data_IF_687839314231
#
_entry.id   IF_687839314231
#
_cell.length_a   1.000
_cell.length_b   1.000
_cell.length_c   1.000
_cell.angle_alpha   90.00
_cell.angle_beta   90.00
_cell.angle_gamma   90.00
#
_symmetry.space_group_name_H-M   'P 1'
#
loop_
_entity.id
_entity.type
_entity.pdbx_description
1 polymer ?
#
# COMPACT_ATOMS: atom_id res chain seq x y z
N UNK A 1 -23.83 0.33 -1.76
CA UNK A 1 -22.72 0.98 -0.81
C UNK A 1 -21.88 2.48 -1.22
N UNK A 2 -21.13 2.40 -2.87
CA UNK A 2 -20.68 3.30 -3.35
C UNK A 2 -21.94 4.01 -3.78
N UNK A 3 -22.67 4.91 -2.88
CA UNK A 3 -24.05 5.99 -3.25
C UNK A 3 -23.11 7.22 -3.21
N UNK A 4 -23.15 8.28 -3.91
CA UNK A 4 -22.39 9.11 -4.02
C UNK A 4 -22.78 9.98 -2.66
N UNK A 5 -24.15 9.95 -2.12
CA UNK A 5 -24.66 10.70 -1.19
C UNK A 5 -24.32 10.38 0.30
N UNK A 6 -23.07 9.50 0.02
CA UNK A 6 -22.52 9.10 1.65
C UNK A 6 -20.79 9.70 1.14
N UNK A 7 -20.32 9.84 2.16
CA UNK A 7 -18.76 10.59 1.96
C UNK A 7 -18.05 8.81 1.60
N UNK A 8 -16.60 9.27 0.87
CA UNK A 8 -15.87 8.29 0.67
C UNK A 8 -15.72 7.29 1.76
N UNK A 9 -15.10 7.67 2.58
CA UNK A 9 -14.40 6.60 3.73
C UNK A 9 -15.75 5.69 4.30
N UNK A 10 -17.01 6.27 4.21
CA UNK A 10 -18.51 5.50 4.48
C UNK A 10 -18.37 4.62 3.19
N UNK A 11 -18.46 4.84 1.96
CA UNK A 11 -19.18 3.63 1.09
C UNK A 11 -17.36 2.56 1.38
N UNK A 12 -16.82 3.18 1.40
CA UNK A 12 -15.48 2.37 1.66
C UNK A 12 -15.48 1.21 2.63
N UNK A 13 -15.62 1.75 3.90
CA UNK A 13 -16.14 0.63 4.67
C UNK A 13 -17.19 -0.24 4.87
N UNK A 14 -18.49 0.79 4.76
CA UNK A 14 -19.74 -0.01 3.85
C UNK A 14 -19.50 -1.51 3.25
N UNK A 15 -18.94 -1.09 2.24
CA UNK A 15 -18.47 -1.76 1.10
C UNK A 15 -17.89 -3.19 1.97
N UNK A 16 -16.77 -3.14 2.45
CA UNK A 16 -15.76 -3.86 3.07
C UNK A 16 -16.59 -4.99 3.86
N UNK A 17 -17.40 -4.28 4.77
CA UNK A 17 -17.99 -4.83 6.07
C UNK A 17 -19.61 -5.90 5.46
N UNK A 18 -20.02 -5.04 4.49
CA UNK A 18 -21.60 -5.86 3.97
C UNK A 18 -20.76 -7.21 2.60
N UNK A 19 -20.09 -6.55 1.76
CA UNK A 19 -19.49 -7.19 0.78
C UNK A 19 -18.77 -7.93 0.57
N UNK A 20 -17.61 -7.11 1.58
CA UNK A 20 -16.37 -7.64 1.56
C UNK A 20 -15.68 -8.87 2.37
N UNK A 21 -17.16 -8.87 3.59
CA UNK A 21 -17.08 -10.22 4.51
C UNK A 21 -16.15 -9.35 5.66
N UNK A 22 -15.46 -8.48 5.79
CA UNK A 22 -14.50 -7.98 6.54
C UNK A 22 -15.40 -7.62 8.17
N UNK A 23 -14.55 -7.76 9.17
CA UNK A 23 -14.93 -7.34 10.82
C UNK A 23 -14.86 -5.96 10.82
N UNK A 24 -15.66 -5.37 12.10
CA UNK A 24 -15.59 -4.09 12.62
C UNK A 24 -14.05 -3.73 12.71
N UNK A 25 -13.02 -4.35 13.51
CA UNK A 25 -11.98 -4.17 13.78
C UNK A 25 -11.13 -4.20 12.33
N UNK A 26 -11.09 -5.65 11.77
CA UNK A 26 -10.54 -5.18 10.44
C UNK A 26 -10.60 -3.69 9.67
N UNK A 27 -11.42 -3.40 9.72
CA UNK A 27 -12.22 -2.30 9.20
C UNK A 27 -11.29 -0.92 9.78
N UNK A 28 -11.49 -0.94 10.67
CA UNK A 28 -11.05 -0.09 12.14
C UNK A 28 -9.24 -0.02 11.76
N UNK A 29 -8.54 -0.93 11.65
CA UNK A 29 -7.54 -0.92 11.72
C UNK A 29 -7.14 -0.40 10.14
N UNK A 30 -7.75 -0.51 8.76
CA UNK A 30 -7.43 -0.72 7.97
C UNK A 30 -7.53 1.65 7.86
N UNK A 31 -8.16 1.41 7.74
CA UNK A 31 -8.64 3.14 8.23
C UNK A 31 -7.96 4.01 9.46
N UNK A 32 -6.80 3.06 10.07
CA UNK A 32 -6.42 3.42 11.45
C UNK A 32 -7.15 4.50 11.98
N UNK A 33 -8.02 4.11 12.60
CA UNK A 33 -8.99 4.89 13.71
C UNK A 33 -9.42 3.84 14.59
N UNK A 34 -10.13 3.71 16.07
CA UNK A 34 -10.39 2.99 17.04
C UNK A 34 -11.31 2.22 16.33
N UNK A 35 -11.90 1.06 16.88
CA UNK A 35 -12.86 0.28 16.77
C UNK A 35 -14.55 0.77 16.68
N UNK A 36 -14.36 1.90 18.31
CA UNK A 36 -16.03 2.24 18.13
C UNK A 36 -16.45 3.24 17.57
N UNK A 37 -15.29 3.80 16.54
CA UNK A 37 -15.15 5.02 15.75
C UNK A 37 -16.05 4.60 14.52
N UNK A 38 -15.23 3.36 13.98
CA UNK A 38 -16.08 2.71 13.29
C UNK A 38 -17.11 1.89 13.11
N UNK A 39 -17.01 1.71 14.11
CA UNK A 39 -18.86 0.95 14.35
C UNK A 39 -19.65 1.89 14.32
N UNK A 40 -19.28 3.20 15.15
CA UNK A 40 -20.31 4.05 15.06
C UNK A 40 -20.88 4.38 13.62
N UNK A 41 -19.86 4.84 12.79
CA UNK A 41 -19.53 5.33 11.13
C UNK A 41 -20.80 3.95 10.41
N UNK A 42 -20.41 2.95 10.73
CA UNK A 42 -20.60 1.89 9.76
C UNK A 42 -22.69 2.09 10.69
N UNK A 43 -22.71 2.09 11.61
CA UNK A 43 -24.68 2.39 11.91
C UNK A 43 -25.01 3.57 11.27
N UNK A 44 -24.53 4.81 11.26
CA UNK A 44 -24.70 5.89 10.75
C UNK A 44 -25.06 5.83 9.27
N UNK A 45 -23.89 5.03 8.56
CA UNK A 45 -24.03 5.09 6.92
C UNK A 45 -25.20 4.21 6.81
N UNK A 46 -25.59 3.11 7.56
CA UNK A 46 -26.58 2.07 7.48
C UNK A 46 -28.16 2.73 7.85
N UNK A 47 -28.07 3.91 8.84
CA UNK A 47 -29.31 5.12 9.15
C UNK A 47 -30.00 5.59 8.08
N UNK A 48 -28.39 6.37 7.24
CA UNK A 48 -28.54 7.22 6.45
C UNK A 48 -29.22 6.63 5.09
N UNK A 49 -28.80 5.32 4.64
CA UNK A 49 -29.39 4.88 3.60
C UNK A 49 -30.63 4.72 3.82
N UNK A 50 -31.23 4.18 4.78
CA UNK A 50 -32.47 3.54 5.12
C UNK A 50 -33.15 5.21 4.96
N UNK A 51 -33.11 6.09 5.98
CA UNK A 51 -33.95 7.05 5.77
C UNK A 51 -33.54 8.12 5.26
N UNK A 52 -32.39 7.74 3.74
CA UNK A 52 -33.26 8.47 2.35
C UNK A 52 -33.44 7.56 1.27
N UNK A 53 -34.36 6.74 1.39
CA UNK A 53 -34.91 5.65 0.64
C UNK A 53 -33.84 5.01 -0.47
N UNK A 54 -32.53 5.18 -0.34
CA UNK A 54 -31.51 4.47 -1.02
C UNK A 54 -31.95 3.29 -2.22
N UNK A 55 -32.23 3.36 -3.41
CA UNK A 55 -32.53 1.60 -3.88
C UNK A 55 -31.38 1.14 -4.34
N UNK A 56 -31.72 0.15 -3.82
CA UNK A 56 -30.71 -0.90 -4.33
C UNK A 56 -31.04 -1.30 -5.90
N UNK A 57 -30.13 -0.77 -6.76
CA UNK A 57 -30.10 -0.84 -8.17
C UNK A 57 -28.87 -0.48 -8.49
N UNK A 58 -28.72 -1.48 -9.94
CA UNK A 58 -27.59 -1.56 -11.14
C UNK A 58 -27.77 -0.03 -11.58
N UNK A 59 -26.58 0.88 -10.75
CA UNK A 59 -26.59 2.08 -11.85
C UNK A 59 -26.39 1.58 -12.98
N UNK A 60 -27.06 2.43 -13.88
CA UNK A 60 -26.99 2.91 -15.62
C UNK A 60 -25.30 3.29 -15.59
N UNK A 61 -24.77 3.04 -17.08
CA UNK A 61 -23.24 3.14 -17.76
C UNK A 61 -22.97 4.70 -16.70
N UNK A 62 -23.89 5.89 -17.64
CA UNK A 62 -23.24 7.35 -17.57
C UNK A 62 -23.30 7.35 -15.54
N UNK A 63 -23.49 6.69 -14.55
CA UNK A 63 -23.57 7.28 -13.37
C UNK A 63 -22.17 5.86 -12.81
N UNK A 64 -21.63 5.82 -13.53
CA UNK A 64 -20.42 5.05 -12.88
C UNK A 64 -19.05 5.45 -12.73
N UNK A 65 -18.75 6.68 -13.29
CA UNK A 65 -17.71 8.19 -13.30
C UNK A 65 -18.10 8.58 -11.91
N UNK A 66 -19.02 8.92 -11.24
CA UNK A 66 -19.10 9.50 -9.99
C UNK A 66 -19.01 8.30 -8.71
N UNK A 67 -18.73 7.13 -9.17
CA UNK A 67 -18.23 6.12 -8.26
C UNK A 67 -17.27 5.58 -8.14
N UNK A 68 -16.22 6.04 -9.19
CA UNK A 68 -15.31 4.95 -9.28
C UNK A 68 -13.74 4.95 -8.58
N UNK A 69 -13.86 6.52 -7.93
CA UNK A 69 -13.08 6.57 -6.68
C UNK A 69 -13.20 6.21 -5.77
N UNK A 70 -14.92 5.69 -5.10
CA UNK A 70 -14.87 4.87 -4.11
C UNK A 70 -14.82 3.18 -4.23
N UNK A 71 -14.79 2.98 -5.36
CA UNK A 71 -15.00 1.33 -5.92
C UNK A 71 -13.48 1.27 -5.70
N UNK A 72 -12.49 2.51 -6.72
CA UNK A 72 -10.74 1.98 -6.60
C UNK A 72 -10.51 2.09 -5.45
N UNK A 73 -10.95 2.92 -4.14
CA UNK A 73 -10.45 2.77 -3.15
C UNK A 73 -10.60 1.09 -2.20
N UNK A 74 -12.09 1.10 -2.10
CA UNK A 74 -12.37 -0.48 -1.97
C UNK A 74 -11.71 -1.76 -2.44
N UNK A 75 -11.11 -2.05 -3.71
CA UNK A 75 -10.80 -2.92 -4.46
C UNK A 75 -9.53 -3.19 -3.71
N UNK A 76 -8.46 -1.81 -3.67
CA UNK A 76 -7.41 -1.41 -3.41
C UNK A 76 -6.78 -2.10 -1.72
N UNK A 77 -8.27 -1.62 -0.94
CA UNK A 77 -7.96 -2.07 0.58
C UNK A 77 -8.06 -3.67 0.61
N UNK A 78 -9.46 -4.12 0.02
CA UNK A 78 -9.58 -5.29 -0.48
C UNK A 78 -8.29 -6.14 -0.86
N UNK A 79 -7.24 -5.86 -1.44
CA UNK A 79 -6.36 -6.19 -2.03
C UNK A 79 -5.05 -5.88 -0.71
N UNK A 80 -5.13 -5.07 -0.09
CA UNK A 80 -4.25 -4.61 0.94
C UNK A 80 -4.31 -5.94 2.18
N UNK A 81 -6.03 -6.16 2.55
CA UNK A 81 -5.61 -6.62 3.49
C UNK A 81 -5.30 -8.55 3.23
N UNK A 82 -5.72 -8.83 2.11
CA UNK A 82 -5.39 -10.20 1.49
C UNK A 82 -3.93 -9.86 1.58
N UNK A 83 -3.07 -8.90 0.95
CA UNK A 83 -1.65 -8.87 1.03
C UNK A 83 -0.82 -8.96 2.32
N UNK A 84 -1.50 -8.42 3.21
CA UNK A 84 -1.20 -7.99 4.94
C UNK A 84 -1.12 -9.43 5.43
N UNK A 85 -2.08 -10.51 4.95
CA UNK A 85 -2.37 -11.48 5.80
C UNK A 85 -1.64 -12.66 5.63
N UNK A 86 -1.00 -11.77 4.30
CA UNK A 86 0.15 -13.64 3.82
C UNK A 86 1.32 -14.23 5.61
N UNK A 87 1.38 -12.53 6.31
CA UNK A 87 2.09 -12.89 7.14
C UNK A 87 1.63 -12.94 8.87
N UNK A 88 0.09 -13.17 8.76
CA UNK A 88 -0.52 -13.76 10.21
C UNK A 88 -0.56 -14.82 10.06
N UNK A 89 -1.52 -15.59 11.42
CA UNK A 89 -2.03 -16.98 11.31
C UNK A 89 -3.03 -17.89 10.24
N UNK A 90 -3.63 -16.53 9.59
CA UNK A 90 -4.99 -17.30 8.74
C UNK A 90 -4.81 -17.16 6.92
N UNK A 91 -4.25 -18.49 7.02
CA UNK A 91 -4.18 -19.59 5.12
C UNK A 91 -5.58 -19.20 4.82
N UNK A 92 -6.60 -18.60 5.58
CA UNK A 92 -7.75 -18.34 4.59
C UNK A 92 -7.98 -17.22 3.83
N UNK A 93 -6.99 -16.37 3.57
CA UNK A 93 -7.01 -14.73 2.76
C UNK A 93 -5.98 -14.32 1.76
N UNK A 94 -5.78 -15.64 1.28
CA UNK A 94 -4.84 -15.77 -0.35
C UNK A 94 -5.81 -15.48 -1.24
N UNK A 95 -7.20 -15.89 -0.97
CA UNK A 95 -8.13 -15.62 -1.86
C UNK A 95 -8.45 -13.75 -2.61
N UNK A 96 -8.75 -13.17 -1.14
CA UNK A 96 -8.53 -11.62 -1.39
C UNK A 96 -8.02 -11.11 -2.20
N UNK A 97 -6.63 -11.23 -2.54
CA UNK A 97 -5.66 -10.82 -3.27
C UNK A 97 -5.87 -11.01 -5.31
N UNK A 98 -6.72 -12.32 -5.49
CA UNK A 98 -7.13 -13.38 -6.55
C UNK A 98 -8.19 -11.94 -6.56
N UNK A 99 -9.19 -11.98 -5.60
CA UNK A 99 -10.92 -11.37 -6.23
C UNK A 99 -10.72 -10.10 -6.05
N UNK A 100 -9.76 -9.35 -5.28
CA UNK A 100 -9.79 -7.60 -6.17
C UNK A 100 -8.70 -7.39 -7.31
N UNK A 101 -8.35 -8.63 -8.08
CA UNK A 101 -7.46 -8.60 -9.54
C UNK A 101 -8.80 -9.01 -10.38
N UNK A 102 -9.45 -9.86 -10.33
CA UNK A 102 -10.92 -9.88 -10.97
C UNK A 102 -11.35 -8.75 -10.35
N UNK A 103 -11.81 -8.37 -10.01
CA UNK A 103 -12.91 -7.11 -9.80
C UNK A 103 -12.13 -6.00 -10.30
N UNK A 104 -10.79 -5.66 -10.40
CA UNK A 104 -10.53 -4.53 -11.23
C UNK A 104 -10.59 -4.93 -12.49
N UNK A 105 -10.71 -6.56 -13.24
CA UNK A 105 -10.16 -6.91 -14.39
C UNK A 105 -12.00 -6.67 -15.37
N UNK A 106 -13.07 -6.41 -14.81
CA UNK A 106 -14.25 -6.59 -14.57
C UNK A 106 -14.51 -4.49 -14.72
N UNK A 107 -13.89 -3.85 -13.80
CA UNK A 107 -13.78 -2.10 -13.86
C UNK A 107 -13.29 -2.11 -14.69
N UNK A 108 -12.22 -2.85 -15.35
CA UNK A 108 -11.28 -2.09 -16.50
C UNK A 108 -12.16 -2.28 -17.69
N UNK A 109 -12.69 -3.65 -18.15
CA UNK A 109 -13.79 -4.64 -19.06
C UNK A 109 -15.06 -2.96 -18.83
N UNK A 110 -16.11 -2.61 -18.23
CA UNK A 110 -16.90 -1.90 -17.77
C UNK A 110 -16.60 -0.78 -18.24
N UNK A 111 -15.01 -0.01 -18.11
CA UNK A 111 -14.66 1.13 -17.61
C UNK A 111 -13.45 1.30 -18.82
N UNK A 112 -13.09 1.02 -20.35
CA UNK A 112 -12.36 1.26 -20.66
C UNK A 112 -11.48 2.41 -21.14
N UNK A 113 -12.15 3.57 -20.67
CA UNK A 113 -11.43 4.69 -20.98
C UNK A 113 -10.74 5.17 -19.44
N UNK A 114 -11.22 4.64 -18.63
CA UNK A 114 -10.66 4.78 -17.22
C UNK A 114 -9.24 4.31 -17.18
N UNK A 115 -7.96 5.49 -17.25
CA UNK A 115 -6.54 5.09 -16.94
C UNK A 115 -6.32 4.81 -15.45
N UNK A 116 -7.21 5.14 -14.31
CA UNK A 116 -6.93 4.99 -12.76
C UNK A 116 -7.58 3.66 -12.93
N UNK A 117 -8.64 3.30 -13.62
CA UNK A 117 -8.89 1.90 -12.98
C UNK A 117 -7.63 0.54 -13.64
N UNK A 118 -7.17 0.96 -14.83
CA UNK A 118 -6.01 0.56 -15.10
C UNK A 118 -4.97 0.36 -14.27
N UNK A 119 -4.70 1.82 -13.82
CA UNK A 119 -3.25 2.08 -12.71
C UNK A 119 -3.42 1.01 -11.56
N UNK A 120 -4.81 0.88 -11.38
CA UNK A 120 -4.97 0.08 -9.78
C UNK A 120 -5.53 -1.66 -10.32
N UNK A 121 -5.52 -1.96 -11.04
CA UNK A 121 -4.76 -3.05 -12.01
C UNK A 121 -3.82 -3.47 -12.13
N UNK A 122 -2.56 -3.04 -12.64
CA UNK A 122 -1.26 -2.96 -13.12
C UNK A 122 -0.74 -2.61 -11.93
N UNK A 123 -0.96 -1.65 -10.53
CA UNK A 123 -0.40 -2.12 -9.30
C UNK A 123 -0.60 -2.98 -8.77
N UNK A 124 -1.95 -4.15 -8.36
CA UNK A 124 -2.04 -4.96 -7.83
C UNK A 124 -1.23 -6.29 -8.55
N UNK A 125 -1.22 -6.75 -9.94
CA UNK A 125 -0.83 -7.24 -10.67
C UNK A 125 0.53 -7.49 -10.27
N UNK A 126 1.20 -5.86 -9.94
CA UNK A 126 3.13 -6.12 -10.00
C UNK A 126 3.33 -6.28 -8.29
N UNK A 127 2.36 -5.81 -7.58
CA UNK A 127 2.52 -6.20 -6.29
C UNK A 127 2.66 -7.87 -5.60
N UNK A 128 1.80 -8.39 -6.69
CA UNK A 128 1.11 -9.47 -6.57
C UNK A 128 1.88 -10.88 -7.08
N UNK A 129 2.38 -10.29 -8.12
CA UNK A 129 3.82 -10.98 -8.84
C UNK A 129 4.85 -11.77 -8.18
N UNK A 130 5.38 -10.94 -7.02
CA UNK A 130 6.39 -11.24 -5.71
C UNK A 130 5.58 -12.32 -4.67
N UNK A 131 4.20 -12.06 -4.64
CA UNK A 131 3.75 -12.76 -3.25
C UNK A 131 4.43 -13.71 -2.47
N UNK A 132 4.78 -14.57 -3.47
CA UNK A 132 6.23 -16.24 -2.94
C UNK A 132 7.04 -16.05 -2.21
N UNK A 133 7.47 -14.66 -2.74
CA UNK A 133 9.08 -14.26 -2.20
C UNK A 133 8.95 -13.31 -1.19
N UNK A 134 8.18 -13.00 -1.02
CA UNK A 134 7.70 -12.00 0.77
C UNK A 134 7.95 -12.24 2.08
N UNK A 135 8.17 -13.76 1.93
CA UNK A 135 8.15 -14.71 3.24
C UNK A 135 9.45 -15.97 3.22
N UNK A 136 10.36 -16.52 4.04
CA UNK A 136 10.85 -17.58 4.11
C UNK A 136 10.40 -18.71 4.21
N UNK A 137 11.23 -19.87 4.22
CA UNK A 137 10.65 -21.26 4.88
C UNK A 137 10.27 -20.85 5.88
N UNK A 138 10.51 -20.28 7.02
CA UNK A 138 10.39 -20.42 8.56
C UNK A 138 8.81 -18.81 8.68
N UNK A 139 8.26 -18.59 7.58
CA UNK A 139 7.39 -17.62 7.97
C UNK A 139 7.91 -15.59 8.26
N UNK A 140 9.43 -16.09 8.07
CA UNK A 140 10.48 -14.55 8.33
C UNK A 140 10.46 -13.48 7.34
N UNK A 141 10.02 -12.21 7.61
CA UNK A 141 9.78 -11.05 5.99
C UNK A 141 11.40 -11.33 5.65
N UNK A 142 10.93 -11.29 4.36
CA UNK A 142 12.09 -11.06 3.54
C UNK A 142 12.31 -9.59 2.83
N UNK A 143 13.21 -8.69 2.64
CA UNK A 143 13.15 -7.55 2.36
C UNK A 143 12.96 -7.33 1.02
N UNK A 144 12.56 -6.46 -0.17
CA UNK A 144 12.68 -6.35 -1.62
C UNK A 144 13.38 -7.03 -2.25
N UNK A 145 14.77 -6.21 -1.55
CA UNK A 145 16.38 -6.44 -2.50
C UNK A 145 16.68 -7.84 -2.27
N UNK A 146 16.61 -8.56 -0.91
CA UNK A 146 16.21 -9.75 -0.67
C UNK A 146 15.96 -10.90 -1.45
N UNK A 147 14.32 -10.52 -1.91
CA UNK A 147 13.67 -11.43 -2.27
C UNK A 147 14.22 -11.76 -3.52
N UNK A 148 13.99 -13.58 -4.17
CA UNK A 148 14.19 -14.28 -5.35
C UNK A 148 13.80 -13.62 -6.49
N UNK A 149 14.37 -12.53 -7.11
CA UNK A 149 13.31 -12.09 -8.29
C UNK A 149 13.31 -13.16 -9.75
N UNK A 150 14.16 -14.45 -9.40
CA UNK A 150 13.96 -15.44 -10.50
C UNK A 150 12.61 -16.07 -9.80
N UNK A 151 12.06 -16.14 -9.25
CA UNK A 151 10.58 -16.92 -8.44
C UNK A 151 9.05 -15.70 -8.60
N UNK A 152 9.77 -15.05 -9.31
CA UNK A 152 8.49 -13.69 -9.39
C UNK A 152 7.72 -14.17 -10.45
N UNK A 153 6.52 -13.70 -10.62
CA UNK A 153 5.31 -14.47 -11.37
C UNK A 153 5.67 -13.27 -12.83
N UNK A 154 6.70 -14.16 -13.47
CA UNK A 154 6.77 -12.83 -14.90
C UNK A 154 5.49 -12.80 -16.02
N UNK A 155 4.34 -13.59 -15.94
CA UNK A 155 3.34 -13.73 -16.54
C UNK A 155 2.24 -12.09 -15.81
N UNK A 156 2.72 -12.42 -14.61
CA UNK A 156 1.90 -11.01 -13.61
C UNK A 156 2.38 -9.67 -14.06
N UNK A 157 3.81 -10.05 -14.20
CA UNK A 157 4.41 -8.60 -14.12
C UNK A 157 4.48 -8.14 -15.85
N UNK A 158 4.47 -8.72 -16.84
CA UNK A 158 4.15 -8.26 -18.03
C UNK A 158 2.91 -7.81 -18.02
N UNK A 159 1.94 -8.46 -17.54
CA UNK A 159 0.47 -7.69 -17.63
C UNK A 159 0.51 -6.81 -17.14
N UNK A 160 0.99 -6.50 -16.23
CA UNK A 160 0.84 -5.41 -15.05
C UNK A 160 1.65 -4.50 -15.71
N UNK A 161 2.56 -4.24 -16.31
CA UNK A 161 3.55 -3.36 -16.88
C UNK A 161 2.36 -2.83 -18.45
N UNK A 162 2.05 -4.22 -19.37
CA UNK A 162 0.72 -3.52 -20.65
C UNK A 162 -0.09 -3.10 -20.02
N UNK A 163 -0.87 -2.72 -19.34
CA UNK A 163 -2.16 -2.64 -18.39
C UNK A 163 -1.85 -0.86 -18.08
N UNK A 164 -0.39 -0.87 -17.64
CA UNK A 164 0.03 0.35 -17.14
C UNK A 164 0.03 1.36 -18.58
N UNK A 165 0.96 0.65 -19.44
CA UNK A 165 1.32 1.19 -20.89
C UNK A 165 -0.17 1.80 -21.13
N UNK A 166 -1.16 0.87 -21.60
CA UNK A 166 -2.65 1.31 -21.87
C UNK A 166 -2.85 2.61 -21.13
N UNK A 167 -2.59 2.68 -19.29
CA UNK A 167 -3.15 3.50 -19.23
C UNK A 167 -2.41 5.18 -19.30
N UNK A 168 -1.45 5.28 -19.58
CA UNK A 168 -0.57 5.89 -19.26
C UNK A 168 -0.94 6.37 -20.99
N UNK A 169 -0.76 5.82 -22.38
CA UNK A 169 -1.98 6.30 -23.49
C UNK A 169 -2.97 6.84 -23.28
N UNK A 170 -3.52 6.82 -22.20
CA UNK A 170 -5.03 7.88 -22.15
C UNK A 170 -4.51 9.25 -22.00
N UNK A 171 -3.55 9.45 -21.19
CA UNK A 171 -2.93 10.88 -20.71
C UNK A 171 -4.10 11.59 -20.10
N UNK A 172 -4.24 10.67 -18.71
CA UNK A 172 -5.08 11.09 -17.47
C UNK A 172 -4.34 10.47 -16.08
N UNK A 173 -3.36 11.56 -15.88
CA UNK A 173 -2.59 10.30 -14.93
C UNK A 173 -3.51 10.83 -13.31
N UNK A 174 -3.11 9.74 -12.69
CA UNK A 174 -3.85 9.44 -11.94
C UNK A 174 -2.84 8.59 -10.71
N UNK A 175 -3.23 8.74 -9.31
CA UNK A 175 -2.40 7.84 -7.69
C UNK A 175 -2.27 7.13 -8.37
N UNK A 176 -3.08 5.90 -8.34
CA UNK A 176 -2.61 4.41 -8.98
C UNK A 176 -1.71 4.18 -10.11
N UNK A 177 -2.09 4.97 -11.18
CA UNK A 177 -0.67 4.79 -12.29
C UNK A 177 0.59 5.14 -11.54
N UNK A 178 0.74 6.49 -10.91
CA UNK A 178 1.80 6.22 -10.41
C UNK A 178 2.74 5.54 -9.64
N UNK A 179 2.02 4.64 -8.24
CA UNK A 179 1.97 4.20 -7.78
C UNK A 179 2.42 2.36 -8.44
N UNK A 180 1.72 2.29 -9.56
CA UNK A 180 1.98 0.77 -10.40
C UNK A 180 3.69 1.60 -11.24
N UNK A 181 3.67 2.65 -11.79
CA UNK A 181 5.07 2.86 -11.96
C UNK A 181 6.13 2.62 -11.55
N UNK A 182 6.15 2.78 -10.32
CA UNK A 182 6.93 3.05 -9.19
C UNK A 182 7.21 1.34 -8.70
N UNK A 183 5.93 0.22 -8.59
CA UNK A 183 5.93 -0.74 -9.03
C UNK A 183 6.70 -1.42 -10.04
N UNK A 184 6.63 -0.84 -10.83
CA UNK A 184 7.11 -1.70 -12.53
C UNK A 184 8.63 -1.83 -12.33
N UNK A 185 9.42 -0.41 -11.75
CA UNK A 185 10.58 -0.40 -12.05
C UNK A 185 11.28 -1.08 -11.12
N UNK A 186 10.57 -1.26 -10.34
CA UNK A 186 11.16 -2.50 -9.21
C UNK A 186 11.02 -4.07 -9.95
N UNK A 187 9.99 -4.43 -10.17
CA UNK A 187 9.63 -5.54 -11.02
C UNK A 187 10.24 -5.95 -12.04
N UNK A 188 10.33 -5.27 -12.62
CA UNK A 188 11.27 -5.00 -13.94
C UNK A 188 13.00 -5.25 -13.95
N UNK A 189 13.41 -4.33 -13.06
CA UNK A 189 14.54 -4.84 -12.73
C UNK A 189 15.28 -6.09 -12.75
N UNK A 190 15.86 -6.40 -12.75
CA UNK A 190 16.49 -7.80 -12.84
C UNK A 190 17.46 -8.65 -11.57
N UNK A 191 18.55 -7.27 -11.16
CA UNK A 191 18.81 -7.20 -9.97
C UNK A 191 18.14 -6.33 -9.22
N UNK A 192 18.90 -6.13 -7.84
CA UNK A 192 18.14 -4.62 -6.93
C UNK A 192 19.08 -3.88 -7.23
N UNK A 193 20.38 -4.06 -7.90
CA UNK A 193 21.21 -2.75 -8.41
C UNK A 193 20.98 -2.43 -9.30
N UNK A 194 20.14 -3.01 -10.39
CA UNK A 194 19.62 -2.02 -11.17
C UNK A 194 18.45 -1.52 -11.31
N UNK A 195 17.92 -1.09 -9.94
CA UNK A 195 16.49 -0.45 -9.76
C UNK A 195 16.73 0.49 -9.92
N UNK A 196 15.89 1.16 -10.53
CA UNK A 196 15.75 2.78 -11.31
C UNK A 196 15.85 3.73 -9.76
N UNK A 197 16.17 3.96 -8.99
CA UNK A 197 15.86 4.82 -7.78
C UNK A 197 16.05 6.39 -8.01
N UNK A 198 16.59 6.46 -9.50
CA UNK A 198 16.30 8.00 -9.70
C UNK A 198 15.34 8.72 -10.13
N UNK A 199 14.92 7.50 -11.20
CA UNK A 199 13.13 7.69 -11.63
C UNK A 199 11.55 7.26 -10.14
N UNK A 200 12.24 6.52 -9.51
CA UNK A 200 10.92 6.36 -8.40
C UNK A 200 11.52 7.65 -7.65
N UNK A 201 12.61 8.39 -7.42
CA UNK A 201 12.30 8.84 -6.42
C UNK A 201 11.54 10.51 -6.98
N UNK A 202 11.64 10.47 -8.53
CA UNK A 202 10.62 11.61 -9.16
C UNK A 202 9.49 11.03 -8.96
N UNK A 203 8.89 9.91 -9.48
CA UNK A 203 7.83 9.52 -9.32
C UNK A 203 6.93 10.04 -7.75
N UNK A 204 7.58 9.27 -6.76
CA UNK A 204 7.18 9.68 -5.48
C UNK A 204 7.61 11.71 -5.33
N UNK A 205 8.23 12.39 -6.11
CA UNK A 205 7.84 13.60 -5.75
C UNK A 205 6.52 14.01 -6.74
N UNK A 206 5.85 13.27 -7.65
CA UNK A 206 4.72 13.26 -8.47
C UNK A 206 3.85 13.04 -7.23
N UNK A 207 3.86 11.60 -6.64
CA UNK A 207 2.76 11.34 -5.89
C UNK A 207 2.50 11.99 -4.39
N UNK A 208 3.27 12.85 -3.98
CA UNK A 208 3.53 13.61 -3.06
C UNK A 208 2.45 14.69 -3.41
N UNK A 209 2.85 15.25 -4.48
CA UNK A 209 1.42 16.06 -5.21
C UNK A 209 0.34 15.88 -5.21
N UNK A 210 0.23 14.75 -5.99
CA UNK A 210 -1.19 14.26 -6.18
C UNK A 210 -1.99 13.92 -4.84
N UNK A 211 -1.67 13.45 -3.75
CA UNK A 211 -1.72 12.58 -2.69
C UNK A 211 -1.15 12.88 -1.88
N UNK A 212 -1.22 14.07 -0.68
CA UNK A 212 -0.45 14.60 0.05
C UNK A 212 -0.48 13.94 1.53
N UNK A 213 0.44 13.01 1.77
CA UNK A 213 0.93 11.94 3.16
C UNK A 213 1.50 11.93 3.74
N UNK A 214 2.01 11.75 5.22
CA UNK A 214 3.06 11.55 5.75
C UNK A 214 3.34 10.01 4.97
N UNK A 215 2.83 9.42 4.75
CA UNK A 215 2.93 7.74 4.17
C UNK A 215 3.92 8.10 2.80
N UNK A 216 3.34 9.04 1.92
CA UNK A 216 3.75 8.87 0.71
C UNK A 216 5.46 9.52 1.01
N UNK A 217 5.48 10.97 1.80
CA UNK A 217 6.50 11.57 2.13
C UNK A 217 7.60 11.02 2.79
N UNK A 218 7.73 9.95 3.64
CA UNK A 218 8.27 8.85 4.19
C UNK A 218 8.79 7.76 3.16
N UNK A 219 8.32 7.77 1.94
CA UNK A 219 8.09 6.63 1.07
C UNK A 219 9.63 7.30 0.00
N UNK A 220 9.38 8.90 -0.01
CA UNK A 220 9.90 9.71 -0.97
C UNK A 220 10.97 9.68 -0.12
N UNK A 221 11.45 9.83 0.90
CA UNK A 221 12.58 10.28 1.75
C UNK A 221 13.19 8.95 1.82
N UNK A 222 13.30 7.69 1.49
CA UNK A 222 13.85 6.66 0.99
C UNK A 222 14.29 6.74 -0.17
N UNK A 223 13.34 6.32 -0.67
CA UNK A 223 13.61 6.76 -2.35
C UNK A 223 14.84 7.69 -2.80
N UNK A 224 15.19 8.95 -2.16
CA UNK A 224 15.47 9.90 -2.30
C UNK A 224 16.90 9.40 -1.84
N UNK A 225 16.99 8.68 -0.28
CA UNK A 225 18.11 8.33 0.21
C UNK A 225 18.79 7.06 -0.89
N UNK A 226 18.05 6.11 -1.39
CA UNK A 226 18.77 5.43 -2.44
C UNK A 226 19.28 6.15 -3.61
N UNK A 227 18.49 6.98 -4.23
CA UNK A 227 18.73 7.84 -5.77
C UNK A 227 20.24 8.39 -5.34
N UNK A 228 20.51 9.21 -4.10
CA UNK A 228 21.38 9.95 -3.95
C UNK A 228 22.28 9.69 -3.11
N UNK A 229 21.93 9.89 -1.42
CA UNK A 229 22.47 9.34 -0.24
C UNK A 229 21.60 9.17 0.78
N UNK A 230 22.08 8.41 1.89
CA UNK A 230 21.22 8.37 3.27
C UNK A 230 20.90 9.61 3.44
N UNK A 231 22.08 10.66 3.47
CA UNK A 231 22.00 11.64 4.29
C UNK A 231 20.78 12.94 3.57
N UNK A 232 20.67 12.56 2.61
CA UNK A 232 19.60 13.43 2.24
C UNK A 232 18.34 13.07 2.17
N UNK A 233 17.99 11.43 2.48
CA UNK A 233 16.77 10.96 2.71
C UNK A 233 16.42 11.51 4.43
N UNK A 234 17.62 11.48 5.01
CA UNK A 234 17.16 11.70 6.56
C UNK A 234 16.78 13.29 6.68
N UNK A 235 17.48 14.12 5.67
CA UNK A 235 17.10 15.71 5.74
C UNK A 235 15.90 15.72 5.28
N UNK A 236 15.16 14.99 4.58
CA UNK A 236 13.78 14.78 3.61
C UNK A 236 12.91 14.64 5.04
N UNK A 237 13.24 13.50 5.98
CA UNK A 237 12.41 12.79 7.17
C UNK A 237 12.41 13.99 7.94
N UNK A 238 12.86 14.74 8.61
CA UNK A 238 13.35 15.69 9.44
C UNK A 238 12.62 16.58 9.10
N UNK A 239 12.05 16.68 8.19
CA UNK A 239 10.85 17.86 7.72
C UNK A 239 9.61 17.39 7.48
N UNK A 240 9.01 16.38 7.87
CA UNK A 240 7.77 15.61 7.93
C UNK A 240 7.16 15.74 9.72
N UNK A 241 6.21 16.37 9.35
CA UNK A 241 5.39 16.60 10.59
C UNK A 241 4.02 15.38 11.26
N UNK A 242 3.63 15.50 11.70
CA UNK A 242 2.99 14.59 12.61
C UNK A 242 2.71 12.96 12.32
N UNK A 243 4.47 12.70 12.50
CA UNK A 243 5.05 11.01 12.15
C UNK A 243 5.29 10.14 13.27
N UNK A 244 5.06 11.01 14.63
CA UNK A 244 5.75 10.76 16.02
C UNK A 244 5.01 9.26 16.39
N UNK A 245 3.87 8.60 16.14
CA UNK A 245 3.16 7.52 16.19
C UNK A 245 3.68 6.79 14.76
N UNK A 246 4.20 7.37 13.89
CA UNK A 246 4.25 6.67 12.51
C UNK A 246 5.12 5.55 12.55
N UNK A 247 4.98 4.17 13.11
CA UNK A 247 6.12 3.13 13.02
C UNK A 247 7.13 3.16 12.00
N UNK A 248 6.67 3.82 10.97
CA UNK A 248 7.22 3.56 9.29
C UNK A 248 8.22 4.69 9.25
N UNK A 249 8.02 5.66 9.87
CA UNK A 249 8.76 6.80 9.75
C UNK A 249 9.87 6.44 10.50
N UNK A 250 9.97 6.08 11.78
CA UNK A 250 11.22 5.70 12.82
C UNK A 250 11.80 4.48 12.06
N UNK A 251 10.94 3.47 11.83
CA UNK A 251 11.80 2.33 11.56
C UNK A 251 12.85 2.55 9.41
N UNK A 252 12.46 3.66 9.05
CA UNK A 252 12.97 4.51 8.10
C UNK A 252 14.04 5.04 8.52
N UNK A 253 14.10 5.73 9.42
CA UNK A 253 15.19 7.12 10.08
C UNK A 253 15.91 5.80 10.53
N UNK A 254 16.08 5.13 11.31
CA UNK A 254 17.16 3.63 12.06
C UNK A 254 17.62 2.98 10.57
N UNK A 255 17.33 3.14 9.86
CA UNK A 255 17.45 2.30 8.24
C UNK A 255 18.54 3.22 7.84
N UNK A 256 18.24 4.49 7.90
CA UNK A 256 19.54 5.55 7.10
C UNK A 256 20.85 5.58 8.18
N UNK A 257 20.14 6.30 9.26
CA UNK A 257 20.96 6.41 10.36
C UNK A 257 22.52 5.07 10.46
N UNK A 258 21.86 3.51 10.81
CA UNK A 258 22.16 2.20 10.26
C UNK A 258 23.51 3.12 9.43
N UNK A 259 22.90 3.12 7.89
CA UNK A 259 23.54 3.16 6.60
C UNK A 259 24.39 4.32 7.00
N UNK A 260 24.73 5.12 7.69
CA UNK A 260 25.60 6.03 8.03
C UNK A 260 26.44 6.02 9.37
N UNK A 261 26.51 4.65 9.77
CA UNK A 261 26.94 4.26 10.86
C UNK A 261 26.97 5.23 12.04
N UNK A 262 25.42 6.13 12.55
CA UNK A 262 25.32 6.71 13.80
C UNK A 262 24.37 5.48 14.40
N UNK A 263 25.25 4.68 15.46
CA UNK A 263 24.77 3.23 15.28
C UNK A 263 23.53 3.10 16.86
N UNK A 264 24.32 4.21 17.60
CA UNK A 264 23.06 4.94 18.92
C UNK A 264 21.83 5.21 18.36
N UNK A 265 21.79 6.46 17.88
CA UNK A 265 20.54 7.05 17.35
C UNK A 265 19.80 6.12 16.58
N UNK A 266 20.17 5.24 15.23
CA UNK A 266 19.60 3.77 14.80
C UNK A 266 19.37 2.94 15.96
N UNK A 267 19.84 2.86 16.51
CA UNK A 267 19.01 2.00 18.17
C UNK A 267 17.96 2.22 18.21
N UNK A 268 18.21 3.65 19.34
CA UNK A 268 17.36 4.66 19.42
C UNK A 268 15.63 4.52 18.40
N UNK A 269 16.17 4.77 17.56
CA UNK A 269 14.92 4.92 16.55
C UNK A 269 14.19 3.53 16.41
N UNK A 270 14.90 2.01 15.85
CA UNK A 270 14.57 1.26 15.99
C UNK A 270 14.05 0.47 17.31
N UNK A 271 14.16 1.42 18.71
CA UNK A 271 13.19 0.80 19.43
C UNK A 271 11.76 1.66 20.08
N UNK A 272 11.66 2.97 18.92
CA UNK A 272 10.39 3.56 18.65
C UNK A 272 9.75 2.67 17.80
N UNK A 273 10.69 2.51 16.19
CA UNK A 273 9.60 1.37 15.82
C UNK A 273 9.04 0.09 16.36
N UNK A 274 9.89 -0.32 17.08
CA UNK A 274 9.50 -1.41 17.49
C UNK A 274 8.13 -1.09 18.82
N UNK A 275 8.15 -0.48 19.45
CA UNK A 275 6.91 0.19 20.32
C UNK A 275 6.03 0.50 19.61
N UNK A 276 5.53 1.02 18.80
CA UNK A 276 4.61 1.39 17.50
C UNK A 276 4.07 0.37 16.52
N UNK A 277 4.92 -0.70 16.19
CA UNK A 277 4.91 -1.95 15.40
C UNK A 277 3.85 -2.55 15.81
N UNK A 278 2.63 -2.91 15.11
CA UNK A 278 1.85 -3.90 15.69
C UNK A 278 1.78 -5.39 14.97
N UNK A 279 3.12 -5.53 13.53
CA UNK A 279 3.05 -6.82 13.16
C UNK A 279 4.21 -7.84 13.45
N UNK A 280 3.64 -9.14 13.75
CA UNK A 280 4.65 -10.07 14.52
C UNK A 280 6.29 -10.04 13.30
N UNK A 281 5.92 -10.05 12.49
CA UNK A 281 6.62 -10.45 11.28
C UNK A 281 8.07 -9.36 10.73
N UNK A 282 7.42 -8.07 11.05
CA UNK A 282 7.94 -6.80 10.85
C UNK A 282 8.18 -6.46 12.34
N UNK A 283 7.58 -6.59 13.30
CA UNK A 283 8.58 -6.41 14.62
C UNK A 283 9.59 -7.66 15.05
N UNK A 284 9.90 -8.94 14.16
CA UNK A 284 10.90 -10.00 14.26
C UNK A 284 11.96 -9.35 13.75
N UNK A 285 11.81 -8.74 12.27
CA UNK A 285 12.62 -7.73 11.78
C UNK A 285 13.28 -6.65 12.41
N UNK A 286 12.90 -5.25 12.93
CA UNK A 286 12.86 -4.94 13.90
C UNK A 286 13.85 -4.66 15.09
N UNK A 287 13.21 -6.13 15.54
CA UNK A 287 13.95 -6.71 16.88
C UNK A 287 15.79 -7.09 16.65
N UNK A 288 15.87 -7.96 15.19
CA UNK A 288 17.06 -8.74 15.01
C UNK A 288 18.29 -7.42 14.70
N UNK A 289 17.41 -5.89 13.46
CA UNK A 289 18.17 -4.76 13.64
C UNK A 289 18.92 -4.13 14.20
N UNK A 290 18.03 -3.88 15.79
CA UNK A 290 17.87 -3.02 16.80
C UNK A 290 19.63 -4.23 17.58
N UNK A 291 19.16 -5.59 17.81
CA UNK A 291 20.66 -6.55 18.11
C UNK A 291 21.93 -6.73 17.62
N UNK A 292 21.48 -6.09 16.20
CA UNK A 292 22.43 -5.73 15.38
C UNK A 292 23.26 -4.36 15.77
N UNK A 293 22.48 -3.68 16.11
CA UNK A 293 22.95 -2.14 16.29
C UNK A 293 23.87 -1.86 17.49
N UNK A 294 23.11 -2.62 18.76
CA UNK A 294 23.83 -3.22 20.14
C UNK A 294 25.00 -3.96 20.26
N UNK A 295 24.85 -4.78 19.57
CA UNK A 295 26.28 -5.91 19.48
C UNK A 295 27.28 -5.79 19.06
N UNK A 296 27.62 -4.66 17.87
CA UNK A 296 28.92 -4.35 17.76
C UNK A 296 29.37 -2.93 18.13
N UNK A 297 28.98 -2.52 19.05
CA UNK A 297 29.29 -1.50 19.89
C UNK A 297 30.02 -1.89 21.36
N UNK A 298 29.77 -3.43 21.25
CA UNK A 298 30.38 -3.84 22.36
C UNK A 298 31.74 -4.40 22.11
#
# INVERSE_FOLDING_TARGET
CCHPSLGLETQVALTLHTLGGLSTPEIARAFLVPVPTMAQRLARARAKIRNAGIPYRVPPADLLPERLDALLAVIYLIFNEGYVATGGETLTRSDLCGEAIRLSRVLVDLMPASAEARGLLALMLLHDSRRETRLDAVGDLVLLDEQDRTRWNRAKIREGVTVLDEALALYDPGPYQVQAAISALHTEAVTPDLTDWTQIAALYGTLAKMLPSPVVEVNRAVAVAMAQSPLEGLLLLHRIKGVEDFYPYHAARADLLRRTNQREAAADAYERALALCGNSAEHAYLQRQLDEMIKAGS
#
